data_IF_937296365617
#
_entry.id   IF_937296365617
#
_cell.length_a   1.000
_cell.length_b   1.000
_cell.length_c   1.000
_cell.angle_alpha   90.00
_cell.angle_beta   90.00
_cell.angle_gamma   90.00
#
_symmetry.space_group_name_H-M   'P 1'
#
loop_
_entity.id
_entity.type
_entity.pdbx_description
1 polymer ?
#
# COMPACT_ATOMS: atom_id res chain seq x y z
N UNK A 1 85.45 -5.88 -18.40
CA UNK A 1 83.85 -5.36 -19.17
C UNK A 1 82.61 -6.38 -18.53
N UNK A 2 82.02 -5.70 -17.60
CA UNK A 2 80.57 -6.35 -17.05
C UNK A 2 79.35 -5.88 -17.48
N UNK A 3 78.58 -6.84 -18.20
CA UNK A 3 77.37 -6.22 -19.04
C UNK A 3 76.32 -6.06 -18.09
N UNK A 4 76.27 -5.37 -17.23
CA UNK A 4 74.67 -5.64 -16.45
C UNK A 4 73.11 -4.98 -17.56
N UNK A 5 72.70 -6.88 -17.21
CA UNK A 5 71.61 -6.76 -17.92
C UNK A 5 70.21 -6.18 -16.82
N UNK A 6 69.16 -4.97 -17.24
CA UNK A 6 68.46 -4.42 -16.69
C UNK A 6 66.73 -5.34 -17.10
N UNK A 7 66.44 -6.29 -16.77
CA UNK A 7 65.39 -6.75 -16.57
C UNK A 7 64.20 -5.83 -16.45
N UNK A 8 63.87 -5.83 -17.06
CA UNK A 8 62.56 -4.65 -16.72
C UNK A 8 60.92 -5.77 -16.60
N UNK A 9 60.76 -5.84 -14.99
CA UNK A 9 59.33 -6.05 -14.56
C UNK A 9 58.25 -5.57 -14.96
N UNK A 10 57.30 -5.38 -15.60
CA UNK A 10 56.10 -5.29 -16.78
C UNK A 10 55.45 -5.82 -15.33
N UNK A 11 54.64 -4.80 -14.21
CA UNK A 11 53.40 -5.04 -13.52
C UNK A 11 52.56 -4.62 -14.20
N UNK A 12 51.27 -5.70 -14.63
CA UNK A 12 49.81 -5.70 -15.00
C UNK A 12 49.24 -5.61 -14.07
N UNK A 13 49.02 -4.04 -13.98
CA UNK A 13 47.98 -3.61 -12.72
C UNK A 13 46.44 -4.38 -13.20
N UNK A 14 45.61 -5.02 -12.87
CA UNK A 14 44.63 -5.95 -13.19
C UNK A 14 43.16 -4.68 -12.25
N UNK A 15 42.79 -3.83 -12.74
CA UNK A 15 41.93 -2.97 -12.76
C UNK A 15 40.63 -3.42 -12.76
N UNK A 16 40.34 -4.45 -11.28
CA UNK A 16 38.73 -4.56 -11.42
C UNK A 16 37.92 -3.68 -11.30
N UNK A 17 37.20 -3.30 -12.33
CA UNK A 17 36.13 -2.25 -12.43
C UNK A 17 34.93 -2.65 -12.07
N UNK A 18 35.19 -2.27 -10.37
CA UNK A 18 33.83 -2.33 -10.15
C UNK A 18 32.58 -1.75 -10.33
N UNK A 19 31.85 -2.08 -11.30
CA UNK A 19 30.40 -1.34 -11.81
C UNK A 19 29.65 -0.78 -10.32
N UNK A 20 29.20 0.27 -10.63
CA UNK A 20 28.30 0.97 -9.39
C UNK A 20 27.31 0.06 -9.28
N UNK A 21 26.72 -0.53 -8.24
CA UNK A 21 25.36 -1.20 -8.46
C UNK A 21 24.50 -0.28 -8.30
N UNK A 22 23.57 0.01 -9.22
CA UNK A 22 22.58 1.41 -9.39
C UNK A 22 21.97 0.75 -7.95
N UNK A 23 21.68 1.55 -6.79
CA UNK A 23 21.18 1.28 -6.06
C UNK A 23 19.37 1.77 -6.82
N UNK A 24 18.74 1.11 -6.68
CA UNK A 24 17.43 1.12 -6.83
C UNK A 24 16.69 1.68 -5.99
N UNK A 25 16.79 3.25 -6.53
CA UNK A 25 15.68 4.09 -5.98
C UNK A 25 14.77 3.92 -5.30
N UNK A 26 14.78 4.25 -4.06
CA UNK A 26 13.60 3.44 -2.84
C UNK A 26 12.41 4.76 -3.08
N UNK A 27 11.64 4.09 -3.97
CA UNK A 27 10.46 5.05 -3.77
C UNK A 27 9.77 5.20 -2.15
N UNK A 28 9.26 6.52 -2.45
CA UNK A 28 8.66 7.01 -1.27
C UNK A 28 7.55 7.44 -1.53
N UNK A 29 6.57 7.30 -0.28
CA UNK A 29 4.91 7.15 -0.50
C UNK A 29 4.53 8.04 -1.01
N UNK A 30 5.14 9.26 -0.72
CA UNK A 30 4.79 11.00 -1.61
C UNK A 30 4.78 10.92 -3.10
N UNK A 31 5.68 10.05 -3.03
CA UNK A 31 5.90 9.99 -4.77
C UNK A 31 5.14 9.15 -5.71
N UNK A 32 4.31 7.88 -4.47
CA UNK A 32 3.36 7.11 -5.17
C UNK A 32 1.95 7.93 -4.83
N UNK A 33 1.38 7.07 -5.84
CA UNK A 33 -0.33 7.27 -6.04
C UNK A 33 -1.12 6.54 -4.89
N UNK A 34 -0.57 5.96 -3.75
CA UNK A 34 -1.10 5.52 -2.75
C UNK A 34 -1.89 6.19 -1.86
N UNK A 35 -1.34 7.42 -1.61
CA UNK A 35 -2.56 8.45 -0.55
C UNK A 35 -3.69 9.01 -1.31
N UNK A 36 -4.55 9.03 -0.03
CA UNK A 36 -5.67 10.21 -0.26
C UNK A 36 -7.32 8.76 -0.57
N UNK A 37 -8.28 8.76 -1.15
CA UNK A 37 -9.22 7.84 -1.14
C UNK A 37 -9.25 6.96 -2.24
N UNK A 38 -9.92 5.85 -1.82
CA UNK A 38 -10.06 5.07 -2.92
C UNK A 38 -11.71 4.26 -2.76
N UNK A 39 -12.62 4.24 -3.35
CA UNK A 39 -14.06 3.87 -3.43
C UNK A 39 -14.15 2.46 -4.54
N UNK A 40 -15.15 1.71 -4.01
CA UNK A 40 -16.16 1.02 -4.62
C UNK A 40 -16.84 2.21 -6.15
N UNK A 41 -16.92 0.97 -6.99
CA UNK A 41 -18.06 1.95 -8.39
C UNK A 41 -19.25 2.60 -7.86
N UNK A 42 -20.16 1.39 -6.71
CA UNK A 42 -21.12 1.85 -6.08
C UNK A 42 -21.23 3.56 -5.33
N UNK A 43 -20.17 4.13 -5.14
CA UNK A 43 -19.61 4.82 -4.29
C UNK A 43 -20.53 6.67 -5.46
N UNK A 44 -20.50 5.94 -6.37
CA UNK A 44 -21.03 7.21 -7.51
C UNK A 44 -22.61 7.43 -7.06
N UNK A 45 -23.06 5.93 -6.66
CA UNK A 45 -24.71 6.07 -6.60
C UNK A 45 -24.81 5.83 -5.27
N UNK A 46 -24.15 6.29 -4.42
CA UNK A 46 -24.57 6.79 -2.88
C UNK A 46 -26.07 7.49 -2.67
N UNK A 47 -26.35 8.76 -3.51
CA UNK A 47 -27.61 8.69 -3.12
C UNK A 47 -28.33 7.91 -3.02
N UNK A 48 -28.65 7.11 -4.17
CA UNK A 48 -29.71 6.43 -4.16
C UNK A 48 -30.14 5.50 -2.86
N UNK A 49 -28.69 4.87 -2.51
CA UNK A 49 -29.03 4.16 -1.24
C UNK A 49 -27.81 2.55 -1.42
N UNK A 50 -27.11 2.67 -2.74
CA UNK A 50 -26.56 2.03 -2.69
C UNK A 50 -25.13 1.78 -1.92
N UNK A 51 -24.82 -0.11 -1.64
CA UNK A 51 -23.48 0.08 -0.96
C UNK A 51 -22.65 0.37 -1.07
N UNK A 52 -21.44 0.62 -0.45
CA UNK A 52 -20.59 1.29 -0.90
C UNK A 52 -19.04 0.82 0.48
N UNK A 53 -18.01 1.46 0.05
CA UNK A 53 -16.83 0.71 0.38
C UNK A 53 -15.67 2.08 0.33
N UNK A 54 -15.09 2.78 1.33
CA UNK A 54 -14.28 3.42 1.22
C UNK A 54 -12.97 3.04 1.45
N UNK A 55 -11.43 3.00 0.87
CA UNK A 55 -10.44 3.00 1.52
C UNK A 55 -9.68 4.18 1.83
N UNK A 56 -8.98 4.98 3.34
CA UNK A 56 -8.62 5.93 2.99
C UNK A 56 -6.91 5.94 3.58
N UNK A 57 -6.28 6.26 2.57
CA UNK A 57 -4.43 5.86 3.04
C UNK A 57 -3.78 7.45 3.83
N UNK A 58 -3.61 7.36 4.91
CA UNK A 58 -2.74 8.43 5.23
C UNK A 58 -1.17 8.20 5.44
N UNK A 59 -0.50 9.20 5.00
CA UNK A 59 0.79 9.04 5.31
C UNK A 59 1.24 9.03 6.94
N UNK A 60 2.14 8.07 7.44
CA UNK A 60 2.37 8.48 8.84
C UNK A 60 4.29 8.71 8.58
N UNK A 61 4.53 7.92 7.81
CA UNK A 61 6.03 8.45 7.31
C UNK A 61 6.77 7.82 6.02
N UNK A 62 8.01 8.47 5.36
CA UNK A 62 7.73 8.42 4.35
C UNK A 62 8.17 6.73 3.36
N UNK A 63 7.74 5.98 4.36
CA UNK A 63 7.88 4.70 4.17
C UNK A 63 6.47 3.39 4.72
N UNK A 64 5.44 4.20 5.53
CA UNK A 64 4.36 3.87 5.69
C UNK A 64 3.22 4.97 6.00
N UNK A 65 2.40 3.92 6.09
CA UNK A 65 0.57 4.88 6.27
C UNK A 65 -0.06 4.03 7.28
N UNK A 66 -1.18 4.86 7.35
CA UNK A 66 -2.09 4.06 8.24
C UNK A 66 -3.89 3.96 7.21
N UNK A 67 -3.88 2.90 7.16
CA UNK A 67 -5.33 2.33 6.29
C UNK A 67 -6.41 2.35 7.38
N UNK A 68 -7.45 3.09 6.59
CA UNK A 68 -8.95 2.96 7.28
C UNK A 68 -9.78 2.22 6.27
N UNK A 69 -10.62 1.54 6.46
CA UNK A 69 -11.73 0.78 5.47
C UNK A 69 -13.27 1.34 6.30
N UNK A 70 -13.91 1.82 5.66
CA UNK A 70 -15.20 1.61 6.08
C UNK A 70 -16.39 1.70 4.78
N UNK A 71 -17.49 1.04 5.53
CA UNK A 71 -18.12 0.71 4.42
C UNK A 71 -19.03 1.68 5.08
N UNK A 72 -21.07 1.95 3.61
CA UNK A 72 -21.47 2.57 4.21
C UNK A 72 -22.27 1.80 5.83
N UNK A 73 -23.08 2.86 6.42
CA UNK A 73 -23.42 2.85 7.83
C UNK A 73 -25.03 2.26 7.64
N UNK A 74 -25.04 1.14 7.19
CA UNK A 74 -26.51 0.59 6.99
C UNK A 74 -26.42 -1.10 7.94
N UNK A 75 -27.54 -0.87 8.95
CA UNK A 75 -27.11 -2.21 9.78
C UNK A 75 -27.80 -2.98 9.32
N UNK A 76 -28.47 -3.32 8.00
CA UNK A 76 -29.49 -4.42 7.19
C UNK A 76 -28.74 -5.06 6.20
N UNK A 77 -27.14 -4.15 6.19
CA UNK A 77 -25.98 -4.75 4.68
C UNK A 77 -24.80 -5.13 5.28
N UNK A 78 -24.10 -5.75 4.41
CA UNK A 78 -22.97 -6.10 4.75
C UNK A 78 -22.16 -4.73 5.41
N UNK A 79 -20.94 -5.04 6.38
CA UNK A 79 -20.05 -3.58 6.56
C UNK A 79 -19.00 -4.03 6.78
N UNK A 80 -17.92 -3.21 6.41
CA UNK A 80 -16.39 -3.37 6.87
C UNK A 80 -15.44 -2.06 7.42
N UNK A 81 -15.46 -2.86 8.57
CA UNK A 81 -14.21 -1.95 9.19
C UNK A 81 -13.15 -2.70 9.47
N UNK A 82 -11.89 -1.92 9.47
CA UNK A 82 -10.54 -2.11 9.43
C UNK A 82 -9.52 -0.88 9.46
N UNK A 83 -8.43 -1.05 10.53
CA UNK A 83 -7.50 -0.34 10.72
C UNK A 83 -6.30 -0.96 10.58
N UNK A 84 -5.29 -0.26 10.25
CA UNK A 84 -4.27 -0.85 10.22
C UNK A 84 -2.74 0.10 9.79
N UNK A 85 -1.96 0.13 10.04
CA UNK A 85 -0.69 0.34 9.77
C UNK A 85 0.42 -0.28 8.78
N UNK A 86 0.66 0.26 7.56
CA UNK A 86 0.92 -0.61 6.37
C UNK A 86 2.47 0.38 6.03
N UNK A 87 3.82 -1.09 5.51
CA UNK A 87 4.25 -0.60 5.21
C UNK A 87 4.83 -0.74 3.44
N UNK A 88 4.84 0.39 3.17
CA UNK A 88 5.41 0.19 0.96
C UNK A 88 6.47 -0.99 0.74
N UNK A 89 6.43 -1.79 0.12
CA UNK A 89 6.89 -2.88 -0.61
C UNK A 89 8.73 -1.97 -1.15
N UNK A 90 9.63 -2.40 -1.21
CA UNK A 90 11.24 -1.73 -1.61
C UNK A 90 10.80 -1.67 -3.00
N UNK A 91 9.43 -2.48 -4.33
CA UNK A 91 9.12 -1.88 -5.06
C UNK A 91 8.69 -0.79 -5.27
N UNK A 92 7.39 -0.69 -4.28
CA UNK A 92 6.99 1.10 -4.35
C UNK A 92 5.22 0.30 -5.20
N UNK A 93 5.46 -0.79 -5.11
CA UNK A 93 4.10 -0.93 -5.66
C UNK A 93 2.94 -1.77 -4.87
N UNK A 94 2.84 -2.15 -3.55
CA UNK A 94 1.91 -2.44 -2.53
C UNK A 94 2.82 -1.78 -1.12
N UNK A 95 1.56 -1.96 -0.61
CA UNK A 95 1.52 -1.82 1.07
C UNK A 95 1.04 -2.64 1.71
N UNK A 96 1.76 -3.06 2.66
CA UNK A 96 1.91 -4.14 3.69
C UNK A 96 1.04 -4.18 5.07
N UNK A 97 -0.06 -4.44 5.25
CA UNK A 97 -0.29 -4.65 6.97
C UNK A 97 -0.02 -5.82 7.15
N UNK A 98 0.62 -5.98 8.63
CA UNK A 98 0.92 -7.30 9.27
C UNK A 98 -0.25 -7.13 10.33
N UNK A 99 -1.01 -8.72 9.96
CA UNK A 99 -1.82 -8.91 10.91
C UNK A 99 -1.71 -10.63 11.49
N UNK A 100 -1.21 -10.78 13.03
CA UNK A 100 -1.71 -11.81 13.56
C UNK A 100 -0.82 -12.93 12.69
N UNK A 101 0.46 -12.79 12.12
CA UNK A 101 1.33 -14.02 11.66
C UNK A 101 1.09 -14.08 10.22
N UNK A 102 0.36 -13.10 9.47
CA UNK A 102 -0.34 -13.46 8.34
C UNK A 102 -0.07 -11.43 7.70
N UNK A 103 -0.61 -11.69 6.19
CA UNK A 103 -0.23 -9.81 5.57
C UNK A 103 -1.49 -10.02 4.87
N UNK A 104 -2.00 -8.65 4.93
CA UNK A 104 -3.35 -8.05 3.96
C UNK A 104 -1.89 -7.17 3.07
N UNK A 105 -2.50 -7.54 1.89
CA UNK A 105 -1.41 -6.46 0.54
C UNK A 105 -2.54 -5.29 0.01
N UNK A 106 -2.41 -4.26 -0.13
CA UNK A 106 -3.02 -3.45 -0.57
C UNK A 106 -2.01 -2.79 -1.66
N UNK A 107 -2.55 -3.21 -3.47
CA UNK A 107 -1.40 -3.29 -4.57
C UNK A 107 -2.34 -2.52 -5.42
N UNK A 108 -1.59 -1.43 -5.93
CA UNK A 108 -2.19 -0.41 -7.13
C UNK A 108 -1.71 -0.80 -8.46
N UNK A 109 -2.72 -0.68 -8.80
CA UNK A 109 -2.88 -1.14 -10.54
C UNK A 109 -3.39 0.19 -11.54
N UNK A 110 -2.06 1.71 -11.61
CA UNK A 110 -2.95 2.42 -12.39
C UNK A 110 -3.83 3.66 -11.20
N UNK A 111 -5.15 3.77 -11.61
CA UNK A 111 -5.75 4.05 -10.38
C UNK A 111 -6.86 3.16 -9.87
N UNK A 112 -6.42 2.04 -9.84
CA UNK A 112 -7.12 0.82 -8.80
C UNK A 112 -6.73 0.18 -8.19
N UNK A 113 -6.96 0.42 -6.57
CA UNK A 113 -6.27 -0.38 -5.34
C UNK A 113 -7.06 -2.11 -5.26
N UNK A 114 -5.93 -3.19 -5.56
CA UNK A 114 -6.85 -4.54 -5.33
C UNK A 114 -6.26 -4.49 -3.48
N UNK A 115 -7.08 -5.19 -2.48
CA UNK A 115 -6.79 -6.02 -2.00
C UNK A 115 -6.70 -7.39 -2.08
N UNK A 116 -5.63 -8.19 -1.36
CA UNK A 116 -5.65 -9.45 -1.26
C UNK A 116 -5.29 -9.78 0.28
N UNK A 117 -4.29 -10.90 0.58
CA UNK A 117 -3.97 -12.05 2.11
C UNK A 117 -3.36 -12.81 2.09
N UNK A 118 -2.30 -13.16 2.61
CA UNK A 118 -2.18 -14.23 2.56
C UNK A 118 -2.75 -15.71 3.00
N UNK A 119 -3.57 -14.75 3.95
CA UNK A 119 -5.09 -15.79 4.63
C UNK A 119 -6.62 -15.13 4.16
N UNK A 120 -7.07 -16.21 2.96
CA UNK A 120 -8.22 -15.05 1.98
C UNK A 120 -9.42 -14.90 3.39
N UNK A 121 -9.57 -15.95 4.96
CA UNK A 121 -10.18 -15.42 6.05
C UNK A 121 -10.16 -13.79 6.36
N UNK A 122 -8.67 -14.10 6.37
CA UNK A 122 -8.62 -12.42 6.89
C UNK A 122 -9.99 -11.33 6.24
N UNK A 123 -9.69 -11.01 5.34
CA UNK A 123 -10.49 -10.73 4.19
C UNK A 123 -12.15 -10.53 4.60
N UNK A 124 -12.35 -11.61 4.97
CA UNK A 124 -14.07 -12.08 5.98
C UNK A 124 -13.95 -11.34 7.14
N UNK A 125 -12.95 -11.42 7.86
CA UNK A 125 -12.97 -11.16 9.54
C UNK A 125 -13.23 -9.93 9.95
N UNK A 126 -13.19 -8.66 8.82
CA UNK A 126 -13.39 -7.57 9.54
C UNK A 126 -14.21 -6.91 8.36
N UNK A 127 -15.57 -8.09 8.23
CA UNK A 127 -17.07 -7.71 7.84
C UNK A 127 -17.42 -8.17 8.19
N UNK A 128 -18.86 -7.75 8.31
CA UNK A 128 -20.17 -8.15 8.96
C UNK A 128 -21.03 -8.53 7.61
N UNK A 129 -22.18 -9.98 7.84
CA UNK A 129 -23.22 -10.03 6.73
C UNK A 129 -22.74 -10.69 5.68
N UNK A 130 -21.55 -11.11 5.65
CA UNK A 130 -20.67 -12.02 4.63
C UNK A 130 -20.17 -10.86 3.75
N UNK A 131 -20.13 -9.59 4.13
CA UNK A 131 -18.97 -8.90 3.35
C UNK A 131 -17.51 -9.39 3.30
N UNK A 132 -16.86 -8.86 2.56
CA UNK A 132 -15.26 -8.72 2.20
C UNK A 132 -14.22 -7.67 1.91
N UNK A 133 -13.77 -7.38 2.26
CA UNK A 133 -12.41 -6.48 2.28
C UNK A 133 -12.24 -6.85 0.70
N UNK A 134 -11.78 -7.62 0.54
CA UNK A 134 -11.80 -8.14 -1.22
C UNK A 134 -12.46 -7.22 -2.34
N UNK A 135 -11.73 -7.00 -2.80
CA UNK A 135 -12.31 -5.78 -4.17
C UNK A 135 -11.35 -5.21 -5.14
N UNK A 136 -12.20 -4.54 -6.31
CA UNK A 136 -10.99 -3.16 -7.14
C UNK A 136 -11.52 -1.88 -6.43
N UNK A 137 -10.75 -1.20 -5.82
CA UNK A 137 -11.59 0.56 -5.25
C UNK A 137 -10.59 1.19 -6.11
N UNK A 138 -11.37 2.08 -6.66
CA UNK A 138 -11.09 3.09 -7.70
C UNK A 138 -10.96 4.63 -7.11
N UNK A 139 -9.47 4.90 -7.61
CA UNK A 139 -8.95 6.08 -6.93
C UNK A 139 -10.07 7.15 -7.13
N UNK A 140 -10.48 8.04 -5.49
CA UNK A 140 -11.54 9.04 -5.59
C UNK A 140 -10.63 10.27 -5.66
N UNK A 141 -11.00 11.17 -6.95
CA UNK A 141 -10.19 12.77 -7.40
C UNK A 141 -11.12 13.63 -6.63
N UNK A 142 -11.01 14.31 -4.98
CA UNK A 142 -11.50 14.79 -4.38
C UNK A 142 -11.52 14.77 -2.80
N UNK A 143 -12.53 15.04 -2.40
CA UNK A 143 -12.89 14.72 -0.74
C UNK A 143 -13.98 13.52 -0.93
N UNK A 144 -13.67 12.78 0.66
CA UNK A 144 -15.27 11.36 0.63
C UNK A 144 -15.66 12.09 1.53
N UNK A 145 -17.13 11.86 0.79
CA UNK A 145 -18.56 12.29 1.67
C UNK A 145 -18.52 11.01 2.35
N UNK A 146 -18.38 11.90 3.86
CA UNK A 146 -17.98 10.70 4.69
C UNK A 146 -19.76 10.96 5.61
N UNK A 147 -21.29 11.44 5.09
CA UNK A 147 -22.10 11.24 6.07
C UNK A 147 -22.95 10.45 5.81
N UNK A 148 -22.70 9.24 4.59
CA UNK A 148 -23.33 7.98 5.51
C UNK A 148 -22.12 6.79 5.96
N UNK A 149 -21.29 7.63 6.50
CA UNK A 149 -20.14 6.42 7.01
C UNK A 149 -20.44 6.70 9.02
N UNK A 150 -20.42 5.68 9.24
CA UNK A 150 -20.60 5.49 10.86
C UNK A 150 -18.84 6.13 11.71
N UNK A 151 -19.21 7.56 12.16
CA UNK A 151 -18.19 7.76 12.84
C UNK A 151 -17.75 7.47 14.10
N UNK A 152 -16.77 6.80 14.47
CA UNK A 152 -16.86 6.30 15.49
C UNK A 152 -16.99 7.50 16.46
N UNK A 153 -17.72 7.24 17.93
CA UNK A 153 -17.43 7.79 19.01
C UNK A 153 -16.47 8.68 18.83
N UNK A 154 -15.96 9.96 19.08
CA UNK A 154 -14.43 10.23 20.10
C UNK A 154 -14.76 9.74 21.03
N UNK A 155 -13.63 8.77 21.27
CA UNK A 155 -13.10 8.73 22.92
C UNK A 155 -13.15 10.03 23.53
N UNK A 156 -13.60 10.42 24.24
CA UNK A 156 -13.21 11.52 25.10
C UNK A 156 -12.37 10.98 26.28
N UNK A 157 -11.33 11.61 25.78
CA UNK A 157 -10.28 11.51 26.65
C UNK A 157 -10.72 12.18 28.40
#
# INVERSE_FOLDING_TARGET
MKKIAFLAVLAVIVSCGNKPVKQAERKTLKESSFLGYFVTDEYAQRAEGNDWTAVSITETSDSTAHISIRSRADIKKPSCTFDGDATLTQGGDSLVVPVEGSHIYFTLRGDTLGISADDEILLYYYCSGGGSLRGDYVKLNGKLDRSQLKEEAKKAE
#
